data_IF_033901234604
#
_entry.id   IF_033901234604
#
_cell.length_a   1.000
_cell.length_b   1.000
_cell.length_c   1.000
_cell.angle_alpha   90.00
_cell.angle_beta   90.00
_cell.angle_gamma   90.00
#
_symmetry.space_group_name_H-M   'P 1'
#
loop_
_entity.id
_entity.type
_entity.pdbx_description
1 polymer ?
#
# COMPACT_ATOMS: atom_id res chain seq x y z
N UNK A 1 7.94 -16.78 10.45
CA UNK A 1 8.02 -18.51 10.99
C UNK A 1 8.74 -19.33 9.99
N UNK A 2 9.03 -20.39 10.78
CA UNK A 2 9.96 -21.33 10.06
C UNK A 2 9.07 -22.38 9.17
N UNK A 3 9.74 -22.58 8.27
CA UNK A 3 8.84 -23.82 7.30
C UNK A 3 9.17 -25.10 7.65
N UNK A 4 7.83 -26.02 8.78
CA UNK A 4 8.20 -27.26 8.85
C UNK A 4 8.59 -28.03 8.24
N UNK A 5 10.03 -29.03 8.26
CA UNK A 5 10.37 -30.13 7.93
C UNK A 5 9.83 -30.75 6.81
N UNK A 6 8.51 -31.41 7.12
CA UNK A 6 8.12 -32.10 6.28
C UNK A 6 7.29 -31.60 5.01
N UNK A 7 7.15 -30.45 5.29
CA UNK A 7 6.48 -29.72 3.86
C UNK A 7 7.62 -29.10 2.89
N UNK A 8 8.92 -28.87 3.76
CA UNK A 8 10.08 -28.98 2.79
C UNK A 8 10.30 -30.55 1.78
N UNK A 9 10.11 -31.33 2.19
CA UNK A 9 10.04 -32.85 1.64
C UNK A 9 9.40 -33.40 0.84
N UNK A 10 7.80 -32.77 0.56
CA UNK A 10 7.15 -33.55 0.27
C UNK A 10 6.74 -32.27 -1.62
N UNK A 11 6.80 -32.78 -2.43
CA UNK A 11 6.47 -32.23 -3.63
C UNK A 11 5.19 -31.30 -3.65
N UNK A 12 5.63 -30.22 -4.33
CA UNK A 12 3.86 -29.42 -4.11
C UNK A 12 3.62 -28.25 -5.23
N UNK A 13 2.89 -27.72 -5.88
CA UNK A 13 2.45 -26.85 -6.38
C UNK A 13 2.46 -25.62 -5.67
N UNK A 14 2.95 -24.62 -5.95
CA UNK A 14 2.83 -23.23 -5.79
C UNK A 14 2.15 -21.84 -6.34
N UNK A 15 1.12 -21.09 -5.55
CA UNK A 15 0.55 -20.13 -6.20
C UNK A 15 1.31 -19.15 -5.26
N UNK A 16 2.45 -18.28 -6.50
CA UNK A 16 2.85 -16.78 -5.40
C UNK A 16 2.08 -15.25 -6.55
N UNK A 17 1.77 -14.64 -5.34
CA UNK A 17 2.01 -12.91 -6.24
C UNK A 17 3.52 -12.52 -6.51
N UNK A 18 2.73 -11.65 -7.35
CA UNK A 18 4.09 -10.83 -7.72
C UNK A 18 3.99 -9.17 -8.15
N UNK A 19 3.85 -8.30 -7.13
CA UNK A 19 3.30 -6.97 -6.98
C UNK A 19 4.22 -6.35 -7.28
N UNK A 20 5.72 -7.03 -6.66
CA UNK A 20 7.13 -6.37 -6.52
C UNK A 20 8.02 -7.17 -7.47
N UNK A 21 7.74 -8.22 -8.83
CA UNK A 21 8.62 -8.70 -9.11
C UNK A 21 9.55 -8.24 -9.66
N UNK A 22 9.19 -7.36 -9.79
CA UNK A 22 10.48 -6.63 -10.80
C UNK A 22 11.36 -5.48 -9.83
N UNK A 23 11.59 -6.05 -8.48
CA UNK A 23 12.08 -4.92 -7.19
C UNK A 23 12.58 -6.17 -6.62
N UNK A 24 13.88 -5.62 -6.29
CA UNK A 24 14.07 -6.00 -4.61
C UNK A 24 14.38 -5.59 -3.59
N UNK A 25 14.47 -6.03 -2.70
CA UNK A 25 14.27 -5.55 -1.50
C UNK A 25 15.28 -4.67 -1.12
N UNK A 26 16.48 -4.38 -1.22
CA UNK A 26 17.71 -3.93 -1.05
C UNK A 26 17.38 -2.55 -2.12
N UNK A 27 16.27 -2.25 -2.97
CA UNK A 27 16.02 -0.86 -3.75
C UNK A 27 15.12 -0.42 -3.02
N UNK A 28 14.45 -0.54 -1.95
CA UNK A 28 13.34 0.05 -1.36
C UNK A 28 13.87 1.13 -0.63
N UNK A 29 13.79 2.39 -0.73
CA UNK A 29 14.25 3.62 -0.46
C UNK A 29 13.37 3.77 1.16
N UNK A 30 14.11 4.09 2.09
CA UNK A 30 13.51 4.75 3.34
C UNK A 30 13.33 6.12 3.76
N UNK A 31 12.60 6.59 3.24
CA UNK A 31 12.92 8.28 3.69
C UNK A 31 11.52 9.10 3.97
N UNK A 32 10.42 8.24 4.63
CA UNK A 32 9.00 8.98 4.89
C UNK A 32 9.31 9.33 5.98
N UNK A 33 10.39 8.89 7.52
CA UNK A 33 10.45 10.18 8.55
C UNK A 33 10.99 11.50 8.35
N UNK A 34 11.38 11.27 7.12
CA UNK A 34 12.56 12.64 6.51
C UNK A 34 11.44 13.77 5.67
N UNK A 35 10.50 12.77 4.84
CA UNK A 35 9.78 13.79 4.31
C UNK A 35 8.73 14.27 4.92
N UNK A 36 7.93 13.75 5.69
CA UNK A 36 7.16 14.13 6.88
C UNK A 36 7.75 15.63 7.67
N UNK A 37 8.72 14.91 8.50
CA UNK A 37 9.30 16.01 9.20
C UNK A 37 9.60 17.39 8.14
N UNK A 38 10.34 17.31 7.18
CA UNK A 38 10.24 18.14 6.36
C UNK A 38 9.30 18.82 5.48
N UNK A 39 8.22 18.60 5.50
CA UNK A 39 6.64 18.56 4.81
C UNK A 39 6.37 19.95 6.18
N UNK A 40 6.01 19.41 7.18
CA UNK A 40 5.66 19.59 8.42
C UNK A 40 6.58 20.94 8.46
N UNK A 41 7.85 20.79 8.70
CA UNK A 41 8.70 22.35 9.08
C UNK A 41 8.83 23.56 7.81
N UNK A 42 8.23 22.48 6.64
CA UNK A 42 8.12 23.88 5.36
C UNK A 42 6.18 24.13 6.01
N UNK A 43 5.49 24.46 6.63
CA UNK A 43 4.16 24.55 7.24
C UNK A 43 2.78 24.01 6.81
N UNK A 44 3.09 23.42 5.77
CA UNK A 44 2.17 22.48 4.73
C UNK A 44 1.31 21.58 5.70
N UNK A 45 0.01 21.14 5.14
CA UNK A 45 -0.57 20.07 5.82
C UNK A 45 -0.39 18.79 5.46
N UNK A 46 -0.67 17.65 5.36
CA UNK A 46 -0.40 16.41 5.06
C UNK A 46 -2.32 15.45 4.88
N UNK A 47 -2.45 15.48 3.03
CA UNK A 47 -3.48 14.41 3.45
C UNK A 47 -2.54 12.57 3.05
N UNK A 48 -3.08 11.72 4.01
CA UNK A 48 -1.82 10.71 3.71
C UNK A 48 -3.37 10.06 3.52
N UNK A 49 -3.01 9.07 2.30
CA UNK A 49 -3.98 7.71 1.60
C UNK A 49 -3.40 6.40 2.12
N UNK A 50 -4.06 5.77 3.49
CA UNK A 50 -4.00 5.10 3.94
C UNK A 50 -5.10 3.52 3.59
N UNK A 51 -4.37 2.47 3.33
CA UNK A 51 -5.11 1.13 3.71
C UNK A 51 -6.07 1.36 4.90
N UNK A 52 -6.95 0.69 5.59
CA UNK A 52 -7.32 0.63 6.27
C UNK A 52 -6.76 -0.12 7.75
N UNK A 53 -6.39 -1.37 6.95
CA UNK A 53 -5.47 -2.25 8.01
C UNK A 53 -4.39 -2.42 8.24
N UNK A 54 -3.64 -2.52 9.10
CA UNK A 54 -1.97 -2.34 9.75
C UNK A 54 -1.94 -1.03 8.81
N UNK A 55 -1.84 -0.38 7.69
CA UNK A 55 -1.35 0.59 7.31
C UNK A 55 -1.66 1.76 7.60
N UNK A 56 -2.62 2.34 8.10
CA UNK A 56 -3.19 3.15 8.84
C UNK A 56 -2.48 3.59 10.60
N UNK A 57 -2.96 2.20 10.96
CA UNK A 57 -1.63 2.28 12.17
C UNK A 57 -0.72 1.94 12.36
N UNK A 58 0.62 1.45 11.10
CA UNK A 58 2.23 1.80 10.83
C UNK A 58 2.25 3.47 10.70
N UNK A 59 1.28 4.37 9.82
CA UNK A 59 1.39 5.24 9.74
C UNK A 59 1.77 6.28 11.17
N UNK A 60 0.12 6.23 11.76
CA UNK A 60 0.24 6.75 13.39
C UNK A 60 1.63 6.18 14.31
N UNK A 61 1.98 4.88 14.23
CA UNK A 61 3.19 4.87 15.13
C UNK A 61 4.60 5.57 14.67
N UNK A 62 4.71 5.41 13.30
CA UNK A 62 5.76 6.55 12.88
C UNK A 62 5.55 7.97 13.39
N UNK A 63 4.37 8.69 12.90
CA UNK A 63 4.40 10.23 13.26
C UNK A 63 4.39 10.66 14.91
N UNK A 64 3.66 9.01 15.66
CA UNK A 64 4.30 8.99 16.96
C UNK A 64 5.63 8.80 17.40
N UNK A 65 6.27 8.26 16.75
CA UNK A 65 8.09 8.68 17.05
C UNK A 65 8.62 9.65 16.63
N UNK A 66 7.73 10.52 15.32
CA UNK A 66 8.76 11.82 14.87
C UNK A 66 8.33 12.81 16.34
N UNK A 67 7.31 12.58 16.89
CA UNK A 67 6.70 13.79 17.92
C UNK A 67 7.50 13.21 18.77
N UNK A 68 7.36 11.74 19.12
CA UNK A 68 8.81 11.54 20.90
C UNK A 68 9.93 11.64 20.70
N UNK A 69 9.87 11.73 19.30
CA UNK A 69 11.92 12.50 19.60
C UNK A 69 12.19 14.02 18.94
N UNK A 70 10.96 14.53 18.93
CA UNK A 70 10.97 16.23 18.37
C UNK A 70 11.02 16.49 17.08
N UNK A 71 11.15 15.93 16.33
CA UNK A 71 11.11 15.96 14.83
C UNK A 71 9.73 16.87 14.23
N UNK A 72 8.72 16.49 15.11
CA UNK A 72 7.48 16.98 14.69
C UNK A 72 6.69 17.97 15.75
N UNK A 73 6.11 18.59 16.10
CA UNK A 73 5.34 19.06 16.99
C UNK A 73 4.35 18.21 17.66
N UNK A 74 4.36 17.70 19.06
CA UNK A 74 3.12 17.14 19.90
C UNK A 74 1.50 17.35 19.73
N UNK A 75 1.96 19.15 19.17
CA UNK A 75 0.58 19.77 19.46
C UNK A 75 0.13 20.12 17.81
N UNK A 76 0.48 19.40 17.05
CA UNK A 76 0.02 18.83 15.20
C UNK A 76 -1.01 18.41 15.62
N UNK A 77 -2.22 18.48 14.54
CA UNK A 77 -3.27 17.99 14.58
C UNK A 77 -3.65 16.77 13.28
N UNK A 78 -3.87 15.37 14.49
CA UNK A 78 -3.68 14.69 13.06
C UNK A 78 -5.65 14.15 13.35
N UNK A 79 -5.66 13.68 12.06
CA UNK A 79 -6.86 13.21 12.27
C UNK A 79 -7.40 11.86 11.06
N UNK A 80 -7.97 11.05 11.84
CA UNK A 80 -7.97 9.81 11.36
C UNK A 80 -9.37 9.50 10.38
N UNK A 81 -9.46 9.57 9.25
CA UNK A 81 -10.96 9.45 8.38
C UNK A 81 -11.21 8.01 8.22
N UNK A 82 -12.21 7.33 8.19
CA UNK A 82 -12.25 6.48 7.68
C UNK A 82 -12.78 4.80 8.59
N UNK A 83 -13.79 4.35 8.57
CA UNK A 83 -14.29 3.76 9.55
C UNK A 83 -13.61 2.50 10.20
N UNK A 84 -13.48 1.74 8.85
CA UNK A 84 -12.49 1.00 8.87
C UNK A 84 -10.85 1.10 9.56
N UNK A 85 -10.06 2.22 8.98
CA UNK A 85 -9.36 2.74 9.92
C UNK A 85 -9.31 2.91 11.49
N UNK A 86 -10.36 3.71 11.73
CA UNK A 86 -11.00 3.66 13.21
C UNK A 86 -11.46 2.85 13.95
N UNK A 87 -11.81 1.49 13.37
CA UNK A 87 -12.09 0.27 13.70
C UNK A 87 -10.49 -0.50 14.58
N UNK A 88 -9.86 -1.07 12.98
CA UNK A 88 -8.62 -1.24 13.21
C UNK A 88 -7.48 -0.53 14.45
N UNK A 89 -7.82 0.77 14.44
CA UNK A 89 -7.04 2.06 15.21
C UNK A 89 -7.47 0.93 16.63
N UNK A 90 -9.11 1.63 17.21
CA UNK A 90 -9.20 0.94 18.14
C UNK A 90 -9.10 0.03 18.88
N UNK A 91 -9.48 -1.29 17.62
CA UNK A 91 -8.92 -2.79 18.19
C UNK A 91 -7.27 -2.86 18.30
N UNK A 92 -6.50 -2.43 17.72
CA UNK A 92 -5.15 -2.50 17.96
C UNK A 92 -4.80 -1.68 19.50
N UNK A 93 -5.19 -0.78 19.62
CA UNK A 93 -5.51 -0.05 20.88
C UNK A 93 -5.64 -1.01 22.48
N UNK A 94 -6.98 -1.65 21.99
CA UNK A 94 -7.54 -2.10 22.99
C UNK A 94 -6.89 -3.92 23.15
N UNK A 95 -6.07 -4.41 22.00
CA UNK A 95 -6.04 -5.62 21.95
C UNK A 95 -4.18 -6.00 22.28
N UNK A 96 -3.94 -4.22 22.37
CA UNK A 96 -2.12 -4.77 22.53
C UNK A 96 -1.70 -4.14 23.53
N UNK A 97 -0.38 -4.35 23.81
CA UNK A 97 0.38 -3.10 24.54
C UNK A 97 1.26 -2.17 24.01
N UNK A 98 1.05 -2.19 22.31
CA UNK A 98 2.32 -0.94 22.06
C UNK A 98 1.46 -0.35 21.83
N UNK A 99 2.74 1.01 22.15
CA UNK A 99 2.08 2.54 22.27
C UNK A 99 2.40 3.44 20.68
N UNK A 100 1.21 3.00 20.22
CA UNK A 100 1.40 3.35 18.78
C UNK A 100 0.90 5.26 18.46
N UNK A 101 -0.04 5.49 19.38
CA UNK A 101 -1.02 6.88 19.03
C UNK A 101 -0.20 7.75 19.18
N UNK A 102 -0.12 8.72 18.36
CA UNK A 102 0.54 9.71 18.39
C UNK A 102 -0.44 10.70 19.61
N UNK A 103 0.21 11.94 19.80
CA UNK A 103 -0.56 13.16 20.72
C UNK A 103 -1.65 13.67 19.59
N UNK A 104 -2.45 14.53 20.51
CA UNK A 104 -3.34 15.21 19.53
C UNK A 104 -4.15 14.79 18.10
N UNK A 105 -4.92 13.52 18.31
CA UNK A 105 -5.54 12.71 17.52
C UNK A 105 -7.14 12.71 17.61
N UNK A 106 -7.42 13.14 16.13
CA UNK A 106 -9.42 12.99 16.20
C UNK A 106 -9.34 12.11 15.19
N UNK A 107 -10.70 11.00 15.86
CA UNK A 107 -11.20 10.25 15.17
C UNK A 107 -12.63 11.49 14.23
N UNK A 108 -12.21 11.48 12.96
CA UNK A 108 -13.76 11.84 12.46
C UNK A 108 -14.11 11.37 11.27
N UNK A 109 -15.96 11.74 11.47
CA UNK A 109 -16.86 11.50 11.03
C UNK A 109 -17.49 12.35 9.68
N UNK A 110 -18.67 12.07 9.50
CA UNK A 110 -19.46 12.98 8.23
C UNK A 110 -19.74 14.28 9.13
N UNK A 111 -20.12 14.40 10.53
CA UNK A 111 -20.42 15.60 10.56
C UNK A 111 -19.07 16.89 11.28
N UNK A 112 -17.97 15.81 11.50
CA UNK A 112 -16.49 17.01 12.08
C UNK A 112 -16.01 17.32 10.38
N UNK A 113 -16.12 16.21 9.62
CA UNK A 113 -15.49 16.29 8.40
C UNK A 113 -15.09 17.42 7.68
N UNK A 114 -16.58 18.70 7.92
CA UNK A 114 -16.43 19.83 7.04
C UNK A 114 -15.59 20.36 7.73
N UNK A 115 -15.28 20.64 9.39
CA UNK A 115 -14.61 21.41 9.54
C UNK A 115 -13.15 21.27 9.30
N UNK A 116 -12.49 20.11 9.33
CA UNK A 116 -11.75 19.44 9.46
C UNK A 116 -10.90 20.05 7.75
N UNK A 117 -11.70 19.72 6.84
CA UNK A 117 -11.34 20.26 5.06
C UNK A 117 -11.32 21.87 5.56
N UNK A 118 -12.34 22.99 6.10
CA UNK A 118 -12.65 23.95 6.37
C UNK A 118 -11.63 24.56 6.38
N UNK A 119 -10.84 24.08 7.87
CA UNK A 119 -9.54 24.73 9.06
C UNK A 119 -8.46 25.02 8.44
N UNK A 120 -7.90 26.13 8.71
CA UNK A 120 -6.41 26.37 8.35
C UNK A 120 -5.40 26.25 8.49
N UNK A 121 -5.22 25.47 10.44
CA UNK A 121 -4.35 24.93 11.42
C UNK A 121 -3.54 23.84 10.48
N UNK A 122 -1.87 23.71 10.49
CA UNK A 122 -1.46 22.90 10.32
C UNK A 122 -1.75 20.98 10.78
N UNK A 123 -1.98 20.79 9.44
CA UNK A 123 -2.66 19.15 10.22
C UNK A 123 -1.51 17.62 9.38
N UNK A 124 -2.23 16.61 9.78
CA UNK A 124 -1.62 15.19 9.36
C UNK A 124 -3.51 14.82 9.26
N UNK A 125 -3.74 14.41 7.72
CA UNK A 125 -4.97 13.53 7.72
C UNK A 125 -4.61 12.37 7.39
N UNK A 126 -4.95 11.61 7.84
CA UNK A 126 -4.94 9.81 7.59
C UNK A 126 -6.34 9.38 7.34
N UNK A 127 -6.38 9.43 5.96
CA UNK A 127 -7.62 8.86 5.33
C UNK A 127 -7.65 7.28 4.39
N UNK A 128 -8.76 7.19 4.23
CA UNK A 128 -8.93 5.89 3.53
C UNK A 128 -9.46 6.26 1.99
N UNK A 129 -9.44 5.90 1.07
CA UNK A 129 -8.50 4.23 0.38
C UNK A 129 -7.13 4.64 0.41
N UNK A 130 -5.92 3.62 0.19
CA UNK A 130 -4.80 3.99 0.16
C UNK A 130 -4.80 4.26 -1.32
N UNK A 131 -5.55 3.94 -2.29
CA UNK A 131 -5.62 4.32 -3.90
C UNK A 131 -6.44 5.51 -4.14
N UNK A 132 -6.91 5.55 -2.95
CA UNK A 132 -7.87 7.50 -3.68
C UNK A 132 -9.11 7.06 -4.36
N UNK A 133 -9.35 5.69 -4.36
CA UNK A 133 -10.76 5.08 -5.15
C UNK A 133 -11.73 4.95 -4.20
N UNK A 134 -11.92 4.84 -3.05
CA UNK A 134 -12.97 4.69 -2.16
C UNK A 134 -13.11 5.69 -1.21
N UNK A 135 -14.26 5.58 -0.03
CA UNK A 135 -14.02 5.89 1.45
C UNK A 135 -14.10 7.68 1.02
N UNK A 136 -13.62 8.13 2.19
CA UNK A 136 -13.43 9.97 2.77
C UNK A 136 -12.42 10.54 2.00
N UNK A 137 -11.40 9.62 1.43
CA UNK A 137 -10.35 10.29 0.12
C UNK A 137 -11.07 11.18 -1.04
N UNK A 138 -12.11 10.22 -1.48
CA UNK A 138 -12.91 10.53 -2.29
C UNK A 138 -13.45 12.30 -2.08
N UNK A 139 -13.74 12.52 -0.53
CA UNK A 139 -14.29 13.62 -0.60
C UNK A 139 -13.22 14.87 -0.51
N UNK A 140 -12.10 14.49 0.50
CA UNK A 140 -10.95 15.26 0.15
C UNK A 140 -10.72 15.94 -0.66
N UNK A 141 -10.06 15.09 -1.66
CA UNK A 141 -8.91 15.05 -2.92
C UNK A 141 -9.86 16.45 -3.35
N UNK A 142 -11.52 16.31 -4.22
CA UNK A 142 -11.60 17.59 -4.80
C UNK A 142 -11.22 18.83 -3.88
N UNK A 143 -11.58 18.70 -2.56
CA UNK A 143 -11.22 19.89 -1.87
C UNK A 143 -10.23 20.15 -1.69
N UNK A 144 -9.17 19.51 -1.71
CA UNK A 144 -7.47 19.98 -1.36
C UNK A 144 -6.78 19.82 -2.65
N UNK A 145 -7.16 19.40 -3.63
CA UNK A 145 -6.42 18.81 -4.65
C UNK A 145 -5.50 20.16 -5.22
N UNK A 146 -6.04 21.29 -5.45
CA UNK A 146 -5.91 22.63 -5.81
C UNK A 146 -5.26 23.51 -5.07
N UNK A 147 -4.88 22.95 -4.01
CA UNK A 147 -4.41 23.95 -2.36
C UNK A 147 -3.03 23.93 -2.40
N UNK A 148 -2.12 24.82 -2.66
CA UNK A 148 -0.51 24.72 -2.54
C UNK A 148 0.13 24.51 -1.31
N UNK A 149 -0.99 24.75 -0.21
CA UNK A 149 -0.31 24.46 1.41
C UNK A 149 -0.88 23.14 2.21
N UNK A 150 -1.14 22.05 1.29
CA UNK A 150 -1.17 20.74 1.37
C UNK A 150 -0.36 19.97 0.54
N UNK A 151 0.12 18.85 0.94
CA UNK A 151 0.77 17.85 0.64
C UNK A 151 0.04 16.05 -0.27
N UNK A 152 0.35 15.59 -0.97
CA UNK A 152 -0.85 14.73 -1.07
C UNK A 152 0.01 13.37 -0.70
N UNK A 153 0.31 12.27 0.06
CA UNK A 153 1.03 11.42 0.46
C UNK A 153 0.71 9.86 0.07
N UNK A 154 1.48 9.15 -0.85
CA UNK A 154 0.80 8.21 -1.05
C UNK A 154 1.88 7.09 -0.21
N UNK A 155 1.56 6.53 0.99
CA UNK A 155 2.54 4.96 1.55
C UNK A 155 2.50 3.43 1.17
N UNK A 156 2.57 3.71 -0.17
CA UNK A 156 2.86 2.22 -1.05
C UNK A 156 1.84 2.23 -2.29
N UNK A 157 2.01 1.00 -2.84
CA UNK A 157 1.69 0.88 -4.04
C UNK A 157 0.09 1.49 -4.73
N UNK A 158 0.24 2.20 -5.40
CA UNK A 158 -1.30 2.41 -6.39
C UNK A 158 -0.95 2.02 -7.47
N UNK A 159 -2.65 1.03 -8.25
CA UNK A 159 -3.13 0.64 -8.85
C UNK A 159 -2.48 1.70 -10.37
N UNK A 160 -2.40 1.47 -11.40
CA UNK A 160 -2.02 2.25 -12.87
C UNK A 160 -3.89 2.82 -13.01
N UNK A 161 -5.13 1.93 -12.66
CA UNK A 161 -5.97 2.05 -12.53
C UNK A 161 -7.16 3.36 -11.70
N UNK A 162 -6.24 3.45 -10.38
CA UNK A 162 -6.05 4.33 -9.74
C UNK A 162 -6.75 5.99 -9.79
N UNK A 163 -7.53 6.52 -9.24
CA UNK A 163 -7.50 8.01 -8.67
C UNK A 163 -5.89 8.18 -8.24
N UNK A 164 -5.02 7.92 -7.38
CA UNK A 164 -3.86 7.98 -6.58
C UNK A 164 -2.86 8.15 -7.86
N UNK A 165 -2.89 6.88 -8.82
CA UNK A 165 -2.02 6.98 -10.21
C UNK A 165 -2.15 7.99 -10.94
N UNK A 166 -3.08 8.11 -10.95
CA UNK A 166 -3.62 9.67 -11.81
C UNK A 166 -3.31 10.90 -11.57
N UNK A 167 -3.30 11.09 -10.12
CA UNK A 167 -2.54 12.12 -9.66
C UNK A 167 -1.32 12.68 -9.18
N UNK A 168 -0.50 10.81 -9.21
CA UNK A 168 0.78 11.38 -8.91
C UNK A 168 1.55 11.37 -10.40
N UNK A 169 0.60 10.93 -11.79
CA UNK A 169 1.49 10.80 -12.81
C UNK A 169 0.67 11.68 -13.69
N UNK A 170 0.18 13.16 -13.57
CA UNK A 170 -0.65 13.81 -14.13
C UNK A 170 0.59 14.76 -15.10
N UNK A 171 0.69 14.45 -16.24
CA UNK A 171 1.21 15.25 -17.20
C UNK A 171 1.66 16.77 -17.36
N UNK A 172 0.05 17.04 -17.55
CA UNK A 172 -0.67 18.25 -17.96
C UNK A 172 -0.90 19.18 -16.17
N UNK A 173 -0.63 18.60 -15.24
CA UNK A 173 -0.94 19.23 -14.13
C UNK A 173 -2.39 19.29 -13.59
N UNK A 174 -3.35 18.90 -13.99
CA UNK A 174 -4.54 18.61 -14.20
C UNK A 174 -5.18 17.14 -13.75
N UNK A 175 -6.40 17.01 -13.15
CA UNK A 175 -6.92 16.09 -12.70
C UNK A 175 -8.33 15.72 -13.19
N UNK A 176 -8.80 14.81 -13.39
CA UNK A 176 -10.56 14.44 -13.60
C UNK A 176 -11.25 13.78 -12.67
N UNK A 177 -11.72 14.42 -12.02
CA UNK A 177 -12.35 13.53 -11.07
C UNK A 177 -14.55 13.83 -11.23
N UNK A 178 -14.96 12.65 -11.55
CA UNK A 178 -16.54 12.56 -11.74
C UNK A 178 -16.84 13.88 -13.31
N UNK A 179 -17.46 14.51 -13.26
CA UNK A 179 -17.45 15.70 -14.28
C UNK A 179 -16.58 16.84 -14.60
N UNK A 180 -15.68 16.81 -12.93
CA UNK A 180 -15.30 18.19 -13.65
C UNK A 180 -13.83 18.16 -13.32
N UNK A 181 -12.94 19.11 -13.54
CA UNK A 181 -11.52 18.90 -13.89
C UNK A 181 -10.92 19.92 -12.98
N UNK A 182 -9.62 19.39 -12.25
CA UNK A 182 -9.31 20.75 -10.73
C UNK A 182 -7.74 20.52 -11.35
N UNK A 183 -6.97 21.67 -11.13
CA UNK A 183 -5.89 21.92 -11.02
C UNK A 183 -5.07 21.36 -10.18
N UNK A 184 -4.03 20.55 -10.58
CA UNK A 184 -2.89 20.21 -9.15
C UNK A 184 -2.06 20.90 -8.67
N UNK A 185 -2.51 21.83 -7.63
CA UNK A 185 -1.72 22.46 -6.52
C UNK A 185 -0.82 22.14 -5.65
N UNK A 186 -1.19 20.73 -5.31
CA UNK A 186 -0.46 19.87 -4.16
C UNK A 186 0.63 19.30 -4.74
N UNK A 187 1.66 19.51 -3.95
CA UNK A 187 3.01 18.88 -4.23
C UNK A 187 2.31 17.15 -3.47
N UNK A 188 2.92 16.12 -4.59
CA UNK A 188 2.81 14.53 -4.30
C UNK A 188 3.79 13.87 -4.08
N UNK A 189 4.29 13.41 -3.22
CA UNK A 189 5.13 12.22 -2.09
C UNK A 189 4.69 10.93 -2.31
N UNK A 190 5.24 10.03 -2.69
CA UNK A 190 5.06 8.63 -2.68
C UNK A 190 6.49 7.71 -2.37
N UNK A 191 6.04 6.61 -1.22
CA UNK A 191 7.20 6.02 -0.79
C UNK A 191 6.34 3.85 -1.07
N UNK A 192 7.57 3.21 -1.35
CA UNK A 192 7.19 1.54 -1.11
C UNK A 192 7.32 0.97 0.32
N UNK A 193 8.48 1.66 0.86
CA UNK A 193 8.62 1.00 2.49
C UNK A 193 7.46 0.86 3.20
N UNK A 194 5.97 1.34 3.13
CA UNK A 194 5.01 0.56 3.79
C UNK A 194 4.44 -0.82 3.08
N UNK A 195 5.01 -1.04 1.69
CA UNK A 195 3.98 -2.37 1.62
C UNK A 195 4.02 -3.47 2.20
N UNK A 196 3.09 -4.22 2.09
CA UNK A 196 2.95 -5.65 2.65
C UNK A 196 3.36 -6.59 1.89
N UNK A 197 3.40 -6.61 0.41
CA UNK A 197 3.72 -7.13 -0.74
C UNK A 197 5.25 -7.78 -0.62
N UNK A 198 5.98 -8.81 -0.44
CA UNK A 198 7.15 -9.25 -0.74
C UNK A 198 7.92 -8.91 -2.13
N UNK A 199 9.29 -8.58 -1.90
CA UNK A 199 10.15 -8.25 -3.03
C UNK A 199 10.46 -9.36 -3.96
N UNK A 200 10.79 -9.48 -5.17
CA UNK A 200 11.35 -10.40 -5.62
C UNK A 200 12.32 -11.16 -5.09
N UNK A 201 13.42 -10.50 -4.32
CA UNK A 201 14.63 -11.49 -3.72
C UNK A 201 13.48 -12.35 -2.11
N UNK A 202 12.97 -11.73 -1.62
CA UNK A 202 12.03 -12.55 -0.79
C UNK A 202 11.27 -13.38 -1.42
N UNK A 203 10.41 -13.79 -2.27
CA UNK A 203 9.82 -14.15 -2.98
C UNK A 203 10.57 -15.56 -3.39
N UNK A 204 11.50 -15.13 -3.79
CA UNK A 204 13.11 -16.12 -4.24
C UNK A 204 13.29 -16.66 -3.20
N UNK A 205 13.87 -16.20 -2.04
CA UNK A 205 14.07 -16.95 -0.93
C UNK A 205 12.87 -17.71 -0.26
N UNK A 206 11.64 -17.14 -0.31
CA UNK A 206 10.82 -17.94 0.12
C UNK A 206 10.44 -19.57 -0.73
N UNK A 207 10.58 -19.04 -2.03
CA UNK A 207 10.79 -20.57 -2.67
C UNK A 207 11.19 -21.68 -2.49
N UNK A 208 12.51 -21.17 -2.30
CA UNK A 208 13.87 -22.22 -2.12
C UNK A 208 13.47 -22.55 -0.78
N UNK A 209 12.92 -21.75 0.30
CA UNK A 209 13.10 -22.61 1.61
C UNK A 209 11.61 -23.77 1.60
N UNK A 210 10.90 -23.59 0.52
CA UNK A 210 9.57 -24.72 0.28
C UNK A 210 10.27 -25.83 -0.09
N UNK A 211 11.56 -25.82 -0.41
CA UNK A 211 11.77 -27.32 -0.73
C UNK A 211 11.62 -27.92 -2.16
N UNK A 212 10.92 -29.43 -2.24
CA UNK A 212 10.52 -29.65 -3.70
C UNK A 212 9.41 -28.97 -4.50
N UNK A 213 9.81 -28.43 -5.15
CA UNK A 213 8.31 -27.76 -6.47
C UNK A 213 8.31 -28.13 -7.20
N UNK A 214 6.86 -28.81 -7.84
CA UNK A 214 7.20 -29.05 -9.10
C UNK A 214 6.52 -28.01 -9.97
N UNK A 215 5.35 -27.48 -9.96
CA UNK A 215 4.95 -25.98 -10.79
C UNK A 215 5.22 -24.81 -9.62
N UNK A 216 5.33 -23.87 -9.95
CA UNK A 216 5.54 -22.44 -9.95
C UNK A 216 4.31 -21.52 -10.58
N UNK A 217 3.12 -21.28 -10.06
CA UNK A 217 1.94 -20.01 -11.13
C UNK A 217 2.23 -18.58 -9.96
N UNK A 218 2.32 -17.72 -11.17
CA UNK A 218 2.79 -16.78 -11.04
C UNK A 218 0.96 -15.32 -11.01
N UNK A 219 0.82 -15.45 -10.12
CA UNK A 219 -0.36 -14.60 -9.82
C UNK A 219 -0.51 -12.87 -9.37
N UNK A 220 -1.39 -11.85 -9.75
CA UNK A 220 -1.60 -11.11 -8.76
C UNK A 220 -0.58 -10.06 -9.18
N UNK A 221 -0.67 -9.16 -9.51
CA UNK A 221 0.58 -8.38 -10.26
C UNK A 221 0.44 -7.80 -11.31
N UNK A 222 1.14 -6.67 -11.96
CA UNK A 222 1.22 -6.47 -13.49
C UNK A 222 1.80 -7.50 -14.42
N UNK A 223 1.21 -7.59 -15.50
CA UNK A 223 1.59 -8.83 -16.39
C UNK A 223 3.09 -8.96 -16.63
N UNK A 224 3.38 -7.21 -16.66
CA UNK A 224 5.25 -7.20 -17.11
C UNK A 224 5.92 -7.93 -16.05
N UNK A 225 5.36 -7.75 -14.19
CA UNK A 225 6.06 -8.19 -13.33
C UNK A 225 6.52 -9.21 -12.84
N UNK A 226 4.94 -10.01 -13.61
CA UNK A 226 4.82 -11.41 -13.68
C UNK A 226 5.54 -12.09 -13.95
N UNK A 227 6.36 -11.89 -15.51
CA UNK A 227 7.17 -12.33 -16.48
C UNK A 227 8.63 -11.90 -16.09
N UNK A 228 8.90 -10.64 -15.20
CA UNK A 228 10.33 -10.32 -14.51
C UNK A 228 10.23 -11.53 -13.49
N UNK A 229 9.43 -12.01 -12.48
CA UNK A 229 9.73 -12.62 -11.63
C UNK A 229 9.67 -13.80 -11.95
N UNK A 230 9.34 -14.32 -13.23
CA UNK A 230 8.94 -15.63 -14.10
C UNK A 230 10.84 -16.13 -14.06
N UNK A 231 11.31 -15.07 -14.87
CA UNK A 231 12.72 -15.10 -15.37
C UNK A 231 13.48 -14.94 -14.52
N UNK A 232 13.45 -14.59 -13.68
CA UNK A 232 14.45 -14.94 -11.78
C UNK A 232 14.03 -15.84 -11.30
N UNK A 233 12.70 -16.63 -11.23
CA UNK A 233 12.75 -17.73 -11.01
C UNK A 233 13.33 -18.70 -11.59
N UNK A 234 13.65 -18.55 -12.89
CA UNK A 234 14.07 -19.54 -13.70
C UNK A 234 15.37 -19.59 -14.03
N UNK A 235 15.59 -18.12 -13.65
CA UNK A 235 17.67 -18.28 -13.84
C UNK A 235 17.83 -19.06 -12.65
N UNK A 236 17.14 -19.02 -11.36
CA UNK A 236 17.71 -19.78 -10.10
C UNK A 236 16.94 -21.03 -10.16
N UNK A 237 16.54 -21.39 -10.98
CA UNK A 237 16.44 -22.88 -11.24
C UNK A 237 15.50 -23.40 -9.94
N UNK A 238 14.41 -22.90 -9.82
CA UNK A 238 13.72 -22.95 -8.62
C UNK A 238 12.43 -23.26 -9.29
N UNK A 239 11.85 -24.85 -8.95
CA UNK A 239 10.60 -25.58 -9.53
C UNK A 239 10.97 -26.20 -10.65
N UNK A 240 10.49 -27.22 -11.28
CA UNK A 240 10.61 -27.88 -12.85
C UNK A 240 9.86 -26.95 -13.50
N UNK A 241 8.51 -26.76 -13.39
CA UNK A 241 7.89 -25.42 -14.41
C UNK A 241 7.75 -24.19 -13.73
N UNK A 242 7.41 -22.66 -14.29
CA UNK A 242 7.17 -21.54 -13.84
C UNK A 242 6.18 -21.19 -14.87
N UNK A 243 4.85 -20.82 -14.52
CA UNK A 243 3.73 -20.51 -15.45
C UNK A 243 3.17 -18.97 -14.81
N UNK A 244 2.78 -18.52 -15.74
CA UNK A 244 2.34 -16.67 -15.46
C UNK A 244 0.72 -17.29 -15.70
N UNK A 245 0.00 -17.16 -14.77
CA UNK A 245 -1.85 -17.42 -14.54
C UNK A 245 -2.60 -16.11 -15.40
N UNK A 246 -1.70 -15.12 -16.09
CA UNK A 246 -3.00 -14.41 -16.22
C UNK A 246 -4.10 -14.69 -17.52
N UNK A 247 -5.02 -14.40 -17.18
CA UNK A 247 -6.21 -14.95 -18.05
C UNK A 247 -6.42 -16.78 -18.24
N UNK A 248 -5.99 -17.41 -17.19
CA UNK A 248 -6.07 -18.65 -17.21
C UNK A 248 -7.40 -18.84 -15.56
N UNK A 249 -8.07 -20.19 -15.60
CA UNK A 249 -8.26 -20.35 -15.02
C UNK A 249 -7.96 -21.74 -13.93
N UNK A 250 -8.09 -21.48 -12.94
CA UNK A 250 -7.16 -22.85 -12.36
C UNK A 250 -8.49 -23.83 -11.54
N UNK A 251 -8.18 -25.13 -12.21
CA UNK A 251 -9.41 -26.08 -11.44
C UNK A 251 -8.55 -26.98 -10.40
N UNK A 252 -8.93 -27.14 -8.96
CA UNK A 252 -8.92 -27.86 -8.28
C UNK A 252 -9.33 -28.87 -7.86
N UNK A 253 -8.84 -30.09 -8.53
CA UNK A 253 -10.21 -31.15 -8.27
C UNK A 253 -9.78 -32.07 -6.77
N UNK A 254 -10.58 -33.03 -6.71
CA UNK A 254 -10.84 -33.44 -5.68
C UNK A 254 -10.11 -34.22 -5.33
N UNK A 255 -8.49 -34.66 -5.95
CA UNK A 255 -7.20 -35.49 -5.47
C UNK A 255 -6.37 -34.80 -5.57
N UNK A 256 -6.20 -33.18 -5.46
CA UNK A 256 -5.14 -32.73 -5.41
C UNK A 256 -4.24 -31.97 -7.11
N UNK A 257 -5.28 -32.69 -8.33
CA UNK A 257 -4.28 -32.46 -9.06
C UNK A 257 -4.76 -30.98 -9.82
N UNK A 258 -4.22 -30.78 -10.17
CA UNK A 258 -4.19 -28.73 -10.64
C UNK A 258 -4.72 -28.90 -12.23
N UNK A 259 -5.05 -28.88 -12.87
CA UNK A 259 -5.44 -28.76 -14.47
C UNK A 259 -5.62 -27.50 -14.81
N UNK A 260 -5.46 -27.04 -15.97
CA UNK A 260 -5.28 -26.06 -16.68
C UNK A 260 -5.76 -26.06 -17.36
N UNK A 261 -7.20 -25.02 -17.52
CA UNK A 261 -8.34 -24.85 -18.61
C UNK A 261 -7.71 -23.44 -19.10
N UNK A 262 -7.31 -23.73 -20.31
CA UNK A 262 -7.55 -22.18 -20.67
C UNK A 262 -8.60 -21.47 -21.03
N UNK A 263 -8.84 -20.14 -20.45
CA UNK A 263 -10.06 -19.41 -20.74
C UNK A 263 -9.77 -18.83 -22.35
N UNK A 264 -10.99 -19.37 -23.26
CA UNK A 264 -11.30 -18.19 -24.56
C UNK A 264 -11.45 -16.98 -23.86
N UNK A 265 -10.81 -15.88 -24.11
CA UNK A 265 -11.56 -14.88 -24.26
C UNK A 265 -12.07 -14.23 -25.45
N UNK A 266 -12.91 -13.81 -25.61
CA UNK A 266 -14.32 -13.34 -25.91
C UNK A 266 -14.49 -11.84 -26.28
#
# INVERSE_FOLDING_TARGET
AEIPEWVKELPKDVITESTYGYMDSSEVEYHYEEDISQIIASGKSILQMAFAQERAQIILYKIKKLQDCGRISRYIHIYIDGSLAQFFTKAMQKYTDIDFMPKNVTFVDKYNRPEVIAGNEQKIIVTTSGMADHGPAQIYIPKLVSRQDYVFYFPGYVSTSSLGYKIQHSDDGTIKIGKETYDIGVEVYSTGEFSSHAKSDELIALLRNLGIINTIMINHGQLEYQYMLKDKIVAEKIGKRVEVLSGHTITIGHWGILKMMGAKLY
#
